data_IF_560852531071
#
_entry.id   IF_560852531071
#
_cell.length_a   1.000
_cell.length_b   1.000
_cell.length_c   1.000
_cell.angle_alpha   90.00
_cell.angle_beta   90.00
_cell.angle_gamma   90.00
#
_symmetry.space_group_name_H-M   'P 1'
#
loop_
_entity.id
_entity.type
_entity.pdbx_description
1 polymer ?
#
# COMPACT_ATOMS: atom_id res chain seq x y z
N UNK A 1 30.85 -5.05 -30.83
CA UNK A 1 29.32 -4.90 -30.60
C UNK A 1 29.16 -4.55 -29.39
N UNK A 2 29.06 -3.18 -29.64
CA UNK A 2 28.86 -2.36 -28.52
C UNK A 2 27.30 -2.99 -27.55
N UNK A 3 26.93 -3.00 -26.25
CA UNK A 3 25.58 -3.09 -25.79
C UNK A 3 25.42 -1.88 -25.89
N UNK A 4 24.13 -2.44 -26.43
CA UNK A 4 22.78 -1.68 -26.96
C UNK A 4 22.20 -0.84 -25.46
N UNK A 5 22.22 0.14 -25.30
CA UNK A 5 21.57 1.31 -24.17
C UNK A 5 19.95 0.66 -24.06
N UNK A 6 20.38 0.31 -22.62
CA UNK A 6 18.79 -0.41 -22.31
C UNK A 6 18.00 0.46 -22.43
N UNK A 7 17.00 -0.25 -23.33
CA UNK A 7 15.60 0.51 -23.70
C UNK A 7 14.65 1.02 -22.17
N UNK A 8 14.64 2.10 -22.35
CA UNK A 8 13.90 3.04 -21.62
C UNK A 8 12.64 2.77 -21.30
N UNK A 9 11.88 1.52 -20.46
CA UNK A 9 10.81 0.85 -20.53
C UNK A 9 9.97 1.61 -19.48
N UNK A 10 8.65 2.13 -19.67
CA UNK A 10 7.98 3.14 -18.69
C UNK A 10 7.06 2.15 -17.96
N UNK A 11 7.34 0.62 -17.51
CA UNK A 11 6.33 0.25 -16.83
C UNK A 11 6.13 0.61 -15.64
N UNK A 12 7.59 1.33 -15.19
CA UNK A 12 6.66 1.81 -13.94
C UNK A 12 6.03 3.27 -13.79
N UNK A 13 5.94 3.49 -14.81
CA UNK A 13 4.16 4.67 -15.19
C UNK A 13 3.01 3.83 -15.70
N UNK A 14 2.92 2.16 -16.09
CA UNK A 14 1.77 1.05 -16.14
C UNK A 14 1.86 0.74 -14.66
N UNK A 15 2.57 0.79 -13.70
CA UNK A 15 2.45 0.23 -12.41
C UNK A 15 1.54 1.72 -11.69
N UNK A 16 2.24 2.76 -12.15
CA UNK A 16 1.59 4.19 -10.95
C UNK A 16 -0.33 3.98 -11.92
N UNK A 17 -0.29 4.08 -13.26
CA UNK A 17 -1.09 3.88 -13.58
C UNK A 17 -2.66 3.06 -13.04
N UNK A 18 -2.10 1.54 -12.57
CA UNK A 18 -2.37 0.34 -11.98
C UNK A 18 -3.08 0.77 -10.53
N UNK A 19 -1.61 1.68 -10.38
CA UNK A 19 -2.04 1.78 -8.36
C UNK A 19 -3.19 3.15 -8.51
N UNK A 20 -3.41 3.85 -9.67
CA UNK A 20 -4.19 4.68 -9.21
C UNK A 20 -5.81 4.26 -9.84
N UNK A 21 -5.50 3.20 -10.57
CA UNK A 21 -7.30 2.28 -10.63
C UNK A 21 -7.40 1.96 -9.63
N UNK A 22 -6.36 0.99 -8.55
CA UNK A 22 -7.02 0.36 -8.01
C UNK A 22 -7.56 1.59 -7.01
N UNK A 23 -6.47 2.78 -5.89
CA UNK A 23 -7.50 4.51 -5.39
C UNK A 23 -8.74 4.16 -5.78
N UNK A 24 -8.80 4.73 -7.42
CA UNK A 24 -9.80 5.41 -7.21
C UNK A 24 -10.91 4.05 -7.20
N UNK A 25 -11.11 3.04 -7.36
CA UNK A 25 -12.01 2.03 -6.68
C UNK A 25 -12.35 1.86 -5.49
N UNK A 26 -11.19 1.98 -4.81
CA UNK A 26 -11.34 1.85 -3.55
C UNK A 26 -11.89 3.06 -2.78
N UNK A 27 -12.02 3.96 -3.11
CA UNK A 27 -12.59 5.65 -2.95
C UNK A 27 -14.46 5.12 -3.01
N UNK A 28 -14.58 4.70 -4.01
CA UNK A 28 -16.24 4.04 -4.13
C UNK A 28 -16.84 2.90 -3.46
N UNK A 29 -15.89 2.20 -2.86
CA UNK A 29 -15.99 1.44 -1.58
C UNK A 29 -16.11 2.24 -0.33
N UNK A 30 -15.26 2.98 -0.11
CA UNK A 30 -15.17 3.65 1.23
C UNK A 30 -16.60 5.12 0.90
N UNK A 31 -16.88 5.06 0.65
CA UNK A 31 -18.10 6.14 0.09
C UNK A 31 -19.50 5.19 -0.05
N UNK A 32 -19.02 3.87 -0.02
CA UNK A 32 -20.02 2.63 -0.35
C UNK A 32 -21.11 2.98 -1.78
N UNK A 33 -20.83 3.57 -2.46
CA UNK A 33 -21.19 3.96 -3.88
C UNK A 33 -20.59 2.14 -4.45
N UNK A 34 -21.74 2.18 -5.53
CA UNK A 34 -21.20 1.12 -6.71
C UNK A 34 -20.04 1.51 -7.50
N UNK A 35 -19.09 0.39 -7.80
CA UNK A 35 -17.67 0.25 -7.80
C UNK A 35 -17.82 0.93 -9.52
N UNK A 36 -17.10 1.64 -10.10
CA UNK A 36 -17.20 2.14 -11.70
C UNK A 36 -16.51 0.62 -12.04
N UNK A 37 -17.24 0.21 -13.00
CA UNK A 37 -17.16 -0.91 -13.95
C UNK A 37 -16.18 -0.20 -15.43
N UNK A 38 -15.22 -0.99 -15.66
CA UNK A 38 -14.54 -0.78 -17.29
C UNK A 38 -15.63 -2.26 -18.24
N UNK A 39 -16.23 -1.53 -19.44
CA UNK A 39 -17.35 -2.38 -19.98
C UNK A 39 -18.19 -2.67 -19.19
N UNK A 40 -18.45 -2.19 -18.43
CA UNK A 40 -19.63 -2.63 -17.22
C UNK A 40 -19.76 -4.29 -16.11
N UNK A 41 -18.80 -4.55 -16.90
CA UNK A 41 -18.37 -6.20 -16.57
C UNK A 41 -16.70 -6.48 -15.83
N UNK A 42 -15.88 -5.43 -15.27
CA UNK A 42 -14.71 -5.56 -14.73
C UNK A 42 -14.48 -4.25 -13.78
N UNK A 43 -14.46 -4.86 -12.48
CA UNK A 43 -14.24 -3.55 -11.54
C UNK A 43 -13.10 -3.07 -11.88
N UNK A 44 -12.57 -1.53 -11.54
CA UNK A 44 -11.51 -1.32 -12.12
C UNK A 44 -10.31 -1.48 -10.57
N UNK A 45 -10.64 -1.87 -9.56
CA UNK A 45 -9.84 -2.74 -8.45
C UNK A 45 -9.62 -3.98 -9.42
N UNK A 46 -9.77 -4.89 -9.39
CA UNK A 46 -9.17 -6.10 -9.37
C UNK A 46 -8.38 -6.36 -10.87
N UNK A 47 -9.07 -5.25 -11.94
CA UNK A 47 -7.94 -5.08 -13.34
C UNK A 47 -6.91 -4.11 -12.55
N UNK A 48 -6.37 -3.07 -11.97
CA UNK A 48 -5.69 -2.39 -11.36
C UNK A 48 -4.82 -3.56 -10.84
N UNK A 49 -4.98 -4.36 -9.74
CA UNK A 49 -4.64 -5.30 -9.20
C UNK A 49 -3.68 -6.32 -10.78
N UNK A 50 -4.53 -6.87 -11.30
CA UNK A 50 -3.66 -7.67 -12.41
C UNK A 50 -2.83 -7.28 -12.90
N UNK A 51 -3.43 -6.14 -13.32
CA UNK A 51 -2.25 -5.15 -14.99
C UNK A 51 -0.79 -5.32 -13.38
N UNK A 52 -0.96 -4.29 -12.08
CA UNK A 52 0.13 -4.30 -10.98
C UNK A 52 0.96 -5.32 -10.58
N UNK A 53 0.60 -6.71 -10.54
CA UNK A 53 1.14 -7.95 -9.71
C UNK A 53 1.35 -8.37 -11.29
N UNK A 54 1.01 -8.44 -12.37
CA UNK A 54 1.66 -9.14 -13.72
C UNK A 54 3.02 -8.50 -13.83
N UNK A 55 2.84 -7.33 -14.42
CA UNK A 55 3.95 -6.37 -14.54
C UNK A 55 5.13 -6.47 -13.17
N UNK A 56 5.02 -6.64 -11.80
CA UNK A 56 5.57 -6.81 -10.76
C UNK A 56 6.12 -8.53 -10.79
N UNK A 57 5.65 -9.26 -11.01
CA UNK A 57 5.75 -10.61 -11.24
C UNK A 57 7.03 -10.50 -12.32
N UNK A 58 6.57 -9.82 -13.65
CA UNK A 58 7.61 -10.30 -14.88
C UNK A 58 9.30 -9.64 -14.80
N UNK A 59 9.36 -8.16 -13.55
CA UNK A 59 10.25 -7.75 -13.60
C UNK A 59 10.83 -8.29 -12.17
N UNK A 60 10.44 -8.69 -11.25
CA UNK A 60 10.84 -9.61 -10.16
C UNK A 60 11.59 -11.19 -10.79
N UNK A 61 11.04 -12.05 -11.89
CA UNK A 61 11.73 -12.90 -12.56
C UNK A 61 12.91 -12.74 -13.00
N UNK A 62 12.40 -10.96 -14.13
CA UNK A 62 13.74 -10.67 -14.84
C UNK A 62 15.15 -9.95 -13.73
N UNK A 63 14.63 -9.77 -12.53
CA UNK A 63 15.59 -9.61 -11.64
C UNK A 63 16.07 -10.49 -11.01
N UNK A 64 15.84 -11.83 -10.96
CA UNK A 64 16.48 -12.83 -10.29
C UNK A 64 17.43 -13.51 -11.56
N UNK A 65 16.63 -13.70 -13.10
CA UNK A 65 17.51 -13.85 -13.90
C UNK A 65 18.84 -13.24 -14.27
N UNK A 66 18.77 -11.95 -14.13
CA UNK A 66 20.16 -10.82 -13.97
C UNK A 66 20.96 -11.34 -12.74
N UNK A 67 20.73 -11.33 -11.85
CA UNK A 67 21.37 -11.32 -10.47
C UNK A 67 21.06 -12.95 -9.54
N UNK A 68 21.35 -14.07 -9.65
CA UNK A 68 20.61 -15.19 -8.80
C UNK A 68 20.98 -15.46 -7.85
N UNK A 69 20.94 -14.49 -7.01
CA UNK A 69 21.65 -14.51 -5.59
C UNK A 69 20.85 -14.45 -4.54
N UNK A 70 19.95 -14.92 -3.59
CA UNK A 70 19.25 -14.77 -2.65
C UNK A 70 19.79 -14.05 -1.91
N UNK A 71 20.34 -13.87 -1.05
CA UNK A 71 20.78 -12.50 -0.30
C UNK A 71 20.46 -11.47 -0.66
N UNK A 72 21.39 -11.04 -1.93
CA UNK A 72 21.03 -9.81 -2.11
C UNK A 72 19.72 -9.16 -3.08
N UNK A 73 19.03 -10.16 -3.62
CA UNK A 73 17.81 -9.95 -4.06
C UNK A 73 16.57 -9.83 -3.02
N UNK A 74 17.05 -10.50 -1.88
CA UNK A 74 16.20 -10.30 -0.20
C UNK A 74 16.60 -8.49 -0.06
N UNK A 75 17.44 -8.48 0.10
CA UNK A 75 18.23 -6.97 0.74
C UNK A 75 17.66 -5.86 -0.21
N UNK A 76 17.98 -6.20 -1.51
CA UNK A 76 17.42 -4.90 -2.39
C UNK A 76 15.71 -4.83 -2.37
N UNK A 77 15.09 -5.70 -1.44
CA UNK A 77 13.51 -5.52 -1.81
C UNK A 77 13.50 -5.19 -0.03
N UNK A 78 14.09 -5.33 0.96
CA UNK A 78 14.26 -5.26 2.01
C UNK A 78 14.36 -3.50 2.11
N UNK A 79 15.81 -3.26 1.72
CA UNK A 79 16.00 -1.59 1.51
C UNK A 79 14.43 -0.75 0.69
N UNK A 80 14.30 -1.49 0.19
CA UNK A 80 12.96 -0.65 -0.85
C UNK A 80 11.58 -0.22 0.28
N UNK A 81 11.29 -1.43 0.75
CA UNK A 81 9.97 -1.66 1.13
C UNK A 81 10.21 -1.17 3.01
N UNK A 82 11.22 -1.27 3.21
CA UNK A 82 11.51 -0.97 5.03
C UNK A 82 10.98 0.34 4.70
N UNK A 83 12.06 1.41 4.76
CA UNK A 83 12.04 2.78 4.60
C UNK A 83 10.65 3.48 4.28
N UNK A 84 9.49 2.93 3.58
CA UNK A 84 7.93 3.02 3.02
C UNK A 84 7.51 3.05 3.92
N UNK A 85 7.39 1.75 4.47
CA UNK A 85 6.39 1.09 6.06
C UNK A 85 7.17 2.03 7.12
N UNK A 86 7.89 2.15 7.67
CA UNK A 86 8.91 2.54 8.61
C UNK A 86 7.56 4.22 8.82
N UNK A 87 8.06 4.85 7.52
CA UNK A 87 7.69 6.40 7.46
C UNK A 87 6.11 6.36 7.70
N UNK A 88 5.47 5.55 6.74
CA UNK A 88 4.28 5.87 6.68
C UNK A 88 3.24 4.91 8.07
N UNK A 89 4.04 4.12 8.69
CA UNK A 89 3.64 4.32 10.01
C UNK A 89 3.79 5.20 10.91
N UNK A 90 4.85 5.95 11.35
CA UNK A 90 5.38 7.04 11.63
C UNK A 90 4.16 8.03 11.28
N UNK A 91 4.18 8.21 10.19
CA UNK A 91 2.86 9.49 9.62
C UNK A 91 1.72 9.26 10.28
N UNK A 92 1.48 7.63 9.93
CA UNK A 92 -0.30 7.49 10.33
C UNK A 92 0.13 7.73 11.88
N UNK A 93 0.85 7.43 12.53
CA UNK A 93 0.58 6.94 14.49
C UNK A 93 0.33 8.72 14.85
N UNK A 94 1.65 9.84 14.51
CA UNK A 94 1.53 11.30 14.53
C UNK A 94 1.13 12.03 13.83
N UNK A 95 1.08 12.22 12.70
CA UNK A 95 0.41 12.71 11.80
C UNK A 95 -1.15 12.61 11.52
N UNK A 96 -1.38 11.74 10.88
CA UNK A 96 -3.01 11.36 10.93
C UNK A 96 -3.40 11.04 12.04
N UNK A 97 -3.44 10.30 12.50
CA UNK A 97 -3.85 9.76 14.60
C UNK A 97 -4.45 11.02 14.64
N UNK A 98 -3.71 12.14 14.94
CA UNK A 98 -3.83 13.00 15.68
C UNK A 98 -4.85 14.24 15.19
N UNK A 99 -5.01 14.19 13.97
CA UNK A 99 -5.84 15.00 13.01
C UNK A 99 -7.26 14.56 13.02
N UNK A 100 -7.44 13.54 12.84
CA UNK A 100 -8.77 12.38 12.87
C UNK A 100 -9.03 11.67 13.85
N UNK A 101 -8.34 11.56 15.42
CA UNK A 101 -8.91 11.59 16.54
C UNK A 101 -9.77 11.80 17.20
N UNK A 102 -10.77 11.24 17.69
CA UNK A 102 -12.37 11.79 18.53
C UNK A 102 -11.77 11.55 20.17
N UNK A 103 -10.37 11.06 20.20
CA UNK A 103 -9.98 10.77 21.61
C UNK A 103 -9.28 11.99 22.54
N UNK A 104 -8.97 12.07 23.65
CA UNK A 104 -8.06 13.05 24.33
C UNK A 104 -6.84 12.76 23.90
N UNK A 105 -5.93 13.48 22.97
CA UNK A 105 -4.43 12.80 22.83
C UNK A 105 -3.71 12.23 24.20
N UNK A 106 -3.45 12.64 25.07
CA UNK A 106 -3.51 11.62 26.15
C UNK A 106 -3.61 10.17 26.36
N UNK A 107 -5.18 9.89 26.00
CA UNK A 107 -5.86 9.09 25.93
C UNK A 107 -5.09 7.97 24.72
N UNK A 108 -5.65 8.54 23.65
CA UNK A 108 -4.56 7.82 22.28
C UNK A 108 -3.31 7.56 22.52
N UNK A 109 -2.57 8.24 22.93
CA UNK A 109 -0.88 7.44 22.75
C UNK A 109 -0.83 6.53 24.15
N UNK A 110 -1.71 6.79 24.61
CA UNK A 110 -1.86 5.61 26.31
C UNK A 110 -2.07 4.35 25.74
N UNK A 111 -3.25 4.30 24.60
CA UNK A 111 -4.18 3.52 24.24
C UNK A 111 -3.15 2.18 23.40
N UNK A 112 -3.57 1.21 24.39
CA UNK A 112 -2.71 -0.42 23.65
C UNK A 112 -2.52 -0.62 22.04
N UNK A 113 -4.01 0.29 21.22
CA UNK A 113 -3.84 -0.18 19.63
C UNK A 113 -2.97 0.53 19.21
N UNK A 114 -2.96 1.96 19.59
CA UNK A 114 -1.83 2.88 19.00
C UNK A 114 -0.44 2.91 19.07
N UNK A 115 0.05 1.90 20.52
CA UNK A 115 1.31 0.88 20.42
C UNK A 115 1.40 -0.30 19.74
N UNK A 116 0.39 -1.29 19.79
CA UNK A 116 0.52 -2.48 18.82
C UNK A 116 0.14 -1.74 17.28
N UNK A 117 0.05 -0.63 16.97
CA UNK A 117 0.02 0.18 15.39
C UNK A 117 1.31 0.08 15.02
N UNK A 118 2.67 0.29 15.85
CA UNK A 118 4.25 0.48 15.49
C UNK A 118 4.81 -1.68 14.84
N UNK A 119 3.57 -2.07 15.37
CA UNK A 119 3.58 -3.78 15.26
C UNK A 119 3.86 -4.15 13.51
N UNK A 120 2.84 -2.87 12.77
CA UNK A 120 3.11 -2.97 11.43
C UNK A 120 4.29 -3.11 10.89
N UNK A 121 5.20 -1.72 11.35
CA UNK A 121 7.19 -1.96 10.69
C UNK A 121 7.09 -3.32 11.15
N UNK A 122 7.32 -4.55 11.98
CA UNK A 122 7.07 -5.63 12.10
C UNK A 122 6.86 -6.17 10.94
N UNK A 123 6.34 -5.82 9.72
CA UNK A 123 5.07 -6.87 8.97
C UNK A 123 3.95 -7.92 9.50
N UNK A 124 3.73 -7.35 10.38
CA UNK A 124 2.38 -7.61 11.07
C UNK A 124 1.53 -6.67 11.28
N UNK A 125 0.47 -7.53 10.35
CA UNK A 125 -0.34 -6.20 9.80
C UNK A 125 -1.86 -5.69 10.75
N UNK A 126 -1.41 -4.61 10.97
CA UNK A 126 -3.03 -4.16 12.41
C UNK A 126 -3.62 -2.85 11.57
N UNK A 127 -4.38 -2.99 11.03
CA UNK A 127 -5.63 -2.02 10.16
C UNK A 127 -6.35 -0.57 11.56
N UNK A 128 -6.50 -0.75 12.49
CA UNK A 128 -6.92 -0.24 13.29
C UNK A 128 -6.00 1.05 14.10
N UNK A 129 -6.77 2.26 14.17
CA UNK A 129 -6.41 3.45 15.21
C UNK A 129 -7.48 3.70 15.79
N UNK A 130 -7.35 3.67 17.57
CA UNK A 130 -8.47 4.27 18.72
C UNK A 130 -8.70 5.53 17.98
N UNK A 131 -10.44 5.68 17.71
CA UNK A 131 -10.71 7.12 17.97
C UNK A 131 -10.77 7.71 16.59
N UNK A 132 -10.53 7.24 15.26
CA UNK A 132 -9.58 7.50 14.06
C UNK A 132 -10.94 6.80 13.00
N UNK A 133 -11.58 7.70 12.49
CA UNK A 133 -12.77 7.24 11.17
C UNK A 133 -13.47 6.52 12.04
N UNK A 134 -14.35 6.74 12.88
CA UNK A 134 -15.35 5.92 13.60
C UNK A 134 -16.50 6.41 13.34
N UNK A 135 -16.87 7.07 12.21
CA UNK A 135 -18.09 7.47 11.63
C UNK A 135 -17.81 6.90 10.19
N UNK A 136 -16.31 5.79 9.35
CA UNK A 136 -16.63 5.43 8.45
C UNK A 136 -17.41 4.38 8.55
N UNK A 137 -17.92 4.04 7.36
CA UNK A 137 -18.45 2.44 7.00
C UNK A 137 -17.41 1.10 7.50
N UNK A 138 -15.94 1.42 7.58
CA UNK A 138 -14.87 0.71 8.38
C UNK A 138 -14.42 1.46 9.42
N UNK A 139 -15.64 1.57 10.47
CA UNK A 139 -15.12 2.53 11.57
C UNK A 139 -13.34 1.77 12.00
N UNK A 140 -13.19 2.81 12.65
CA UNK A 140 -11.11 2.56 12.62
C UNK A 140 -10.10 2.43 12.06
N UNK A 141 -10.79 1.69 11.05
CA UNK A 141 -10.11 1.04 9.88
C UNK A 141 -9.06 2.38 9.02
N UNK A 142 -7.83 2.64 9.52
CA UNK A 142 -6.93 3.71 8.64
C UNK A 142 -6.18 2.70 7.40
N UNK A 143 -5.54 1.27 7.83
CA UNK A 143 -5.16 1.13 6.69
C UNK A 143 -5.57 -0.56 5.92
N UNK A 144 -6.94 -0.45 6.01
CA UNK A 144 -7.41 -1.79 5.49
C UNK A 144 -7.18 -2.11 4.16
N UNK A 145 -6.83 -3.43 3.61
CA UNK A 145 -7.02 -4.18 2.84
C UNK A 145 -8.09 -4.13 1.61
N UNK A 146 -8.76 -3.10 1.50
CA UNK A 146 -10.43 -3.05 0.78
C UNK A 146 -10.74 -3.82 -1.07
#
# INVERSE_FOLDING_TARGET
MAPEPFQRNNLDAVRLAAAWMVLYSHSFALLGLTEPRFLSWIPFGPLGVFIFFTISGYLVSASWERDPNILRFFQRRLVRILPGLVICTILTIFVLGPIFTTLPMKEYFGNPHTRGYLQNIGLHIVYYLPGVFEHNKIGNAVNGSL
#
